data_IF_694677328548
#
_entry.id   IF_694677328548
#
_cell.length_a   1.000
_cell.length_b   1.000
_cell.length_c   1.000
_cell.angle_alpha   90.00
_cell.angle_beta   90.00
_cell.angle_gamma   90.00
#
_symmetry.space_group_name_H-M   'P 1'
#
loop_
_entity.id
_entity.type
_entity.pdbx_description
1 polymer ?
#
# COMPACT_ATOMS: atom_id res chain seq x y z
N UNK A 1 -10.57 -4.79 -17.84
CA UNK A 1 -9.28 -3.76 -17.89
C UNK A 1 -8.85 -3.56 -16.49
N UNK A 2 -7.59 -4.19 -15.81
CA UNK A 2 -7.28 -4.01 -14.22
C UNK A 2 -7.19 -2.94 -14.03
N UNK A 3 -8.11 -2.80 -12.88
CA UNK A 3 -8.28 -1.66 -12.02
C UNK A 3 -7.14 -1.74 -10.27
N UNK A 4 -6.32 -1.59 -10.65
CA UNK A 4 -5.33 -1.49 -9.42
C UNK A 4 -6.34 -0.20 -7.93
N UNK A 5 -6.37 -0.59 -6.51
CA UNK A 5 -7.08 0.24 -6.17
C UNK A 5 -5.87 0.80 -5.35
N UNK A 6 -6.22 1.88 -4.63
CA UNK A 6 -5.03 3.06 -3.82
C UNK A 6 -4.24 4.31 -4.63
N UNK A 7 -3.49 5.11 -3.99
CA UNK A 7 -2.66 4.85 -3.57
C UNK A 7 -3.08 4.10 -2.46
N UNK A 8 -2.05 3.18 -1.72
CA UNK A 8 -2.23 3.02 0.18
C UNK A 8 -0.51 2.98 0.76
N UNK A 9 -1.03 3.48 2.03
CA UNK A 9 0.73 3.00 2.44
C UNK A 9 1.05 1.67 3.47
N UNK A 10 1.62 1.02 3.53
CA UNK A 10 1.99 0.16 4.40
C UNK A 10 2.03 0.14 6.09
N UNK A 11 0.96 -0.20 6.52
CA UNK A 11 0.96 0.15 7.98
C UNK A 11 2.27 -0.97 8.79
N UNK A 12 1.86 -1.87 8.45
CA UNK A 12 3.21 -2.99 8.93
C UNK A 12 2.57 -4.59 8.29
N UNK A 13 3.96 -5.45 8.38
CA UNK A 13 3.91 -6.59 7.93
C UNK A 13 3.61 -7.50 8.70
N UNK A 14 2.46 -8.83 8.71
CA UNK A 14 2.07 -9.69 9.45
C UNK A 14 3.41 -10.82 9.47
N UNK A 15 3.23 -11.93 10.94
CA UNK A 15 3.95 -12.63 10.58
C UNK A 15 4.10 -13.81 9.80
N UNK A 16 2.53 -13.52 9.37
CA UNK A 16 2.07 -14.62 8.45
C UNK A 16 2.83 -14.13 7.03
N UNK A 17 3.28 -13.36 6.96
CA UNK A 17 4.11 -12.67 5.16
C UNK A 17 3.04 -11.55 4.71
N UNK A 18 1.46 -11.45 5.00
CA UNK A 18 0.70 -10.19 4.28
C UNK A 18 1.31 -9.23 4.96
N UNK A 19 0.71 -8.16 4.21
CA UNK A 19 0.79 -6.81 4.34
C UNK A 19 -0.70 -6.04 4.89
N UNK A 20 -0.79 -5.45 6.31
CA UNK A 20 -2.07 -4.28 6.68
C UNK A 20 -1.65 -3.20 5.91
N UNK A 21 -2.25 -2.54 5.08
CA UNK A 21 -2.23 -1.55 4.32
C UNK A 21 -3.36 -0.32 5.23
N UNK A 22 -2.89 0.80 4.93
CA UNK A 22 -4.11 2.13 5.42
C UNK A 22 -3.82 2.83 3.76
N UNK A 23 -5.28 3.76 3.90
CA UNK A 23 -5.65 4.37 3.34
C UNK A 23 -5.03 6.10 3.20
N UNK A 24 -4.44 6.81 2.49
CA UNK A 24 -4.21 8.10 2.72
C UNK A 24 -4.62 8.99 3.84
N UNK A 25 -5.80 8.71 4.24
CA UNK A 25 -6.54 9.51 5.50
C UNK A 25 -6.10 8.64 6.86
N UNK A 26 -5.58 7.91 6.62
CA UNK A 26 -4.80 6.98 8.12
C UNK A 26 -5.41 5.82 8.30
N UNK A 27 -6.81 5.86 7.61
CA UNK A 27 -7.87 4.39 8.08
C UNK A 27 -7.49 3.08 7.65
N UNK A 28 -6.55 2.40 8.57
CA UNK A 28 -5.78 0.88 8.75
C UNK A 28 -7.24 0.00 8.55
N UNK A 29 -7.23 -1.10 7.10
CA UNK A 29 -7.56 -2.00 6.72
C UNK A 29 -7.43 -3.06 8.03
N UNK A 30 -8.44 -3.65 8.17
CA UNK A 30 -8.89 -4.59 9.23
C UNK A 30 -8.17 -6.18 8.16
N UNK A 31 -7.21 -6.03 6.79
CA UNK A 31 -7.10 -7.05 6.14
C UNK A 31 -5.89 -7.30 6.10
N UNK A 32 -5.30 -9.17 6.24
CA UNK A 32 -4.24 -8.48 5.69
C UNK A 32 -4.05 -8.89 4.20
N UNK A 33 -3.24 -7.83 3.18
CA UNK A 33 -2.79 -8.03 1.60
C UNK A 33 -2.01 -9.11 1.50
N UNK A 34 -1.75 -10.34 0.87
CA UNK A 34 -1.09 -11.05 0.08
C UNK A 34 -0.23 -10.15 -0.67
N UNK A 35 1.52 -10.48 -0.50
CA UNK A 35 2.72 -9.64 -1.39
C UNK A 35 2.37 -9.66 -2.59
N UNK A 36 2.17 -10.67 -3.32
CA UNK A 36 1.75 -10.97 -4.95
C UNK A 36 0.78 -10.27 -5.22
N UNK A 37 -0.17 -9.54 -4.74
CA UNK A 37 -1.37 -8.66 -4.77
C UNK A 37 -0.84 -6.74 -4.75
N UNK A 38 0.55 -7.09 -4.32
CA UNK A 38 1.08 -5.62 -4.06
C UNK A 38 1.95 -5.45 -4.97
N UNK A 39 1.74 -3.88 -5.57
CA UNK A 39 3.03 -3.53 -6.64
C UNK A 39 2.69 -1.77 -6.22
N UNK A 40 4.61 -1.94 -5.92
CA UNK A 40 5.33 -0.77 -5.37
C UNK A 40 4.57 0.17 -6.08
N UNK A 41 4.02 1.87 -5.66
CA UNK A 41 3.63 3.24 -5.87
C UNK A 41 4.59 3.44 -6.82
N UNK A 42 4.71 4.18 -7.91
CA UNK A 42 5.89 4.90 -8.52
C UNK A 42 5.27 6.34 -8.59
N UNK A 43 5.62 7.36 -8.07
CA UNK A 43 5.40 8.25 -8.48
C UNK A 43 5.59 9.56 -8.94
N UNK A 44 4.60 9.57 -9.55
CA UNK A 44 4.92 10.25 -10.84
C UNK A 44 5.67 11.79 -11.53
N UNK A 45 6.20 12.58 -10.50
CA UNK A 45 6.11 13.74 -9.70
C UNK A 45 7.25 13.71 -8.74
N UNK A 46 8.06 13.20 -8.63
CA UNK A 46 9.03 13.32 -7.62
C UNK A 46 9.44 14.89 -7.29
N UNK A 47 8.31 16.15 -6.64
CA UNK A 47 9.37 16.95 -6.17
C UNK A 47 10.45 16.67 -5.10
N UNK A 48 11.64 16.31 -5.27
CA UNK A 48 13.04 16.41 -4.59
C UNK A 48 12.19 17.28 -3.34
N UNK A 49 11.94 17.11 -2.07
CA UNK A 49 11.81 18.21 -1.12
C UNK A 49 13.31 18.17 -0.61
N UNK A 50 13.66 19.19 -0.86
CA UNK A 50 14.81 20.10 -0.29
C UNK A 50 14.94 20.69 1.03
#
# INVERSE_FOLDING_TARGET
KPHYFGPFEVYRRTKAGTYVLKELDGTVSRRGIATFRLIPYIIRNSREVI
#
